data_IF_479683651026
#
_entry.id   IF_479683651026
#
_cell.length_a   1.000
_cell.length_b   1.000
_cell.length_c   1.000
_cell.angle_alpha   90.00
_cell.angle_beta   90.00
_cell.angle_gamma   90.00
#
_symmetry.space_group_name_H-M   'P 1'
#
loop_
_entity.id
_entity.type
_entity.pdbx_description
1 polymer ?
#
# COMPACT_ATOMS: atom_id res chain seq x y z
N UNK A 1 -18.48 5.77 -1.55
CA UNK A 1 -17.17 6.18 -0.26
C UNK A 1 -18.31 6.59 0.26
N UNK A 2 -18.21 5.78 1.86
CA UNK A 2 -19.41 6.01 2.91
C UNK A 2 -18.74 7.44 3.54
N UNK A 3 -19.30 8.32 3.07
CA UNK A 3 -19.64 9.97 3.61
C UNK A 3 -20.63 9.33 4.48
N UNK A 4 -20.72 9.62 6.23
CA UNK A 4 -21.58 9.85 6.72
C UNK A 4 -22.27 10.91 6.97
N UNK A 5 -23.41 11.07 6.16
CA UNK A 5 -24.05 11.81 5.77
C UNK A 5 -24.81 12.59 7.66
N UNK A 6 -24.05 13.82 7.36
CA UNK A 6 -23.89 14.77 8.38
C UNK A 6 -23.48 15.06 9.68
N UNK A 7 -21.98 14.31 9.25
CA UNK A 7 -20.65 14.42 10.16
C UNK A 7 -19.82 15.43 9.94
N UNK A 8 -20.53 16.52 10.11
CA UNK A 8 -19.37 18.06 9.84
C UNK A 8 -18.42 17.49 10.55
N UNK A 9 -17.23 17.79 10.57
CA UNK A 9 -15.73 16.68 11.11
C UNK A 9 -15.22 17.98 12.03
N UNK A 10 -16.03 18.87 12.13
CA UNK A 10 -16.32 20.33 13.42
C UNK A 10 -16.00 19.58 14.59
N UNK A 11 -15.35 19.78 15.58
CA UNK A 11 -14.92 19.74 16.53
C UNK A 11 -14.59 17.98 17.12
N UNK A 12 -14.44 16.96 16.17
CA UNK A 12 -13.89 16.16 16.96
C UNK A 12 -12.30 15.33 17.08
N UNK A 13 -12.35 15.22 18.50
CA UNK A 13 -10.46 15.21 18.62
C UNK A 13 -10.14 14.47 17.66
N UNK A 14 -9.01 15.86 17.21
CA UNK A 14 -8.41 14.90 15.99
C UNK A 14 -6.62 14.40 16.55
N UNK A 15 -7.08 13.62 16.22
CA UNK A 15 -5.68 12.51 16.47
C UNK A 15 -4.44 12.58 15.23
N UNK A 16 -3.81 13.92 15.53
CA UNK A 16 -2.79 14.69 14.12
C UNK A 16 -1.99 13.76 14.43
N UNK A 17 -1.80 12.50 13.89
CA UNK A 17 0.07 12.02 13.97
C UNK A 17 1.05 12.89 12.89
N UNK A 18 2.43 12.84 13.36
CA UNK A 18 3.30 13.54 12.62
C UNK A 18 3.25 13.43 11.48
N UNK A 19 3.30 14.15 10.25
CA UNK A 19 3.59 13.79 8.81
C UNK A 19 4.04 12.82 8.61
N UNK A 20 5.81 12.96 9.55
CA UNK A 20 6.65 11.79 9.11
C UNK A 20 6.36 10.41 9.78
N UNK A 21 5.50 10.31 10.80
CA UNK A 21 5.23 9.14 11.09
C UNK A 21 3.89 8.52 10.32
N UNK A 22 3.40 9.13 9.72
CA UNK A 22 2.51 8.79 8.68
C UNK A 22 3.60 8.59 7.17
N UNK A 23 4.22 8.80 6.81
CA UNK A 23 4.90 8.97 5.88
C UNK A 23 5.98 7.06 5.99
N UNK A 24 6.28 7.21 7.23
CA UNK A 24 6.95 5.80 7.23
C UNK A 24 6.23 4.97 7.88
N UNK A 25 5.00 5.12 8.27
CA UNK A 25 3.90 3.62 8.90
C UNK A 25 3.31 3.69 7.31
N UNK A 26 2.83 4.53 6.19
CA UNK A 26 2.47 3.94 4.73
C UNK A 26 3.88 3.09 4.20
N UNK A 27 5.32 4.42 3.81
CA UNK A 27 5.68 3.71 3.28
C UNK A 27 6.34 1.76 3.99
N UNK A 28 6.63 1.71 4.98
CA UNK A 28 6.61 0.23 5.98
C UNK A 28 5.58 -0.54 5.39
N UNK A 29 4.27 -0.12 5.32
CA UNK A 29 3.11 -1.05 5.21
C UNK A 29 2.99 -1.21 3.55
N UNK A 30 3.34 -0.46 2.65
CA UNK A 30 3.52 -0.66 1.51
C UNK A 30 4.56 -1.43 0.81
N UNK A 31 5.57 -1.27 1.59
CA UNK A 31 7.15 -2.13 1.01
C UNK A 31 7.13 -3.23 1.56
N UNK A 32 6.66 -3.51 2.87
CA UNK A 32 6.13 -5.56 3.39
C UNK A 32 5.39 -5.65 2.66
N UNK A 33 4.25 -5.05 1.85
CA UNK A 33 3.08 -5.36 1.31
C UNK A 33 3.37 -6.20 -0.17
N UNK A 34 4.19 -5.11 -0.77
CA UNK A 34 4.49 -5.97 -2.10
C UNK A 34 5.46 -6.86 -1.75
N UNK A 35 6.61 -6.78 -0.93
CA UNK A 35 7.64 -8.12 -0.51
C UNK A 35 6.70 -9.16 -0.10
N UNK A 36 5.65 -9.28 0.58
CA UNK A 36 4.96 -10.41 0.85
C UNK A 36 4.11 -10.90 -0.37
N UNK A 37 3.76 -9.76 -1.17
CA UNK A 37 2.71 -10.32 -2.02
C UNK A 37 3.50 -11.03 -3.69
N UNK A 38 5.05 -10.57 -3.65
CA UNK A 38 5.55 -11.37 -4.66
C UNK A 38 6.30 -12.61 -3.85
N UNK A 39 6.54 -12.65 -2.32
CA UNK A 39 6.96 -13.65 -2.25
C UNK A 39 5.55 -15.12 -1.59
N UNK A 40 4.29 -14.89 -1.71
CA UNK A 40 3.20 -15.22 -1.27
C UNK A 40 2.72 -15.79 -3.04
N UNK A 41 2.42 -15.37 -4.04
CA UNK A 41 2.38 -15.52 -5.75
C UNK A 41 3.30 -16.58 -5.89
N UNK A 42 4.64 -16.84 -5.46
CA UNK A 42 5.53 -17.46 -5.96
C UNK A 42 5.49 -18.71 -5.19
N UNK A 43 5.02 -18.44 -3.66
CA UNK A 43 5.07 -19.96 -3.17
C UNK A 43 3.25 -20.71 -3.54
N UNK A 44 2.41 -19.67 -3.72
CA UNK A 44 1.21 -19.98 -4.07
C UNK A 44 1.32 -21.16 -5.86
N UNK A 45 1.77 -20.22 -6.54
CA UNK A 45 1.54 -20.47 -7.81
C UNK A 45 2.51 -21.76 -8.19
N UNK A 46 3.33 -22.26 -7.66
CA UNK A 46 4.23 -23.20 -7.79
C UNK A 46 4.62 -23.37 -9.44
N UNK A 47 4.86 -22.44 -10.49
CA UNK A 47 5.36 -22.11 -11.38
C UNK A 47 6.54 -21.65 -11.24
N UNK A 48 7.62 -22.20 -12.34
CA UNK A 48 9.20 -21.35 -12.84
C UNK A 48 8.75 -20.02 -12.89
N UNK A 49 9.62 -19.49 -12.17
CA UNK A 49 10.27 -17.58 -11.93
C UNK A 49 9.98 -16.94 -13.49
N UNK A 50 10.39 -17.26 -14.58
CA UNK A 50 9.56 -17.30 -15.55
C UNK A 50 8.70 -16.79 -15.93
N UNK A 51 7.55 -17.66 -15.19
CA UNK A 51 6.29 -17.78 -16.14
C UNK A 51 5.51 -16.72 -14.78
N UNK A 52 5.88 -16.44 -14.04
CA UNK A 52 5.72 -15.59 -12.88
C UNK A 52 5.71 -14.28 -13.16
N UNK A 53 6.95 -13.50 -13.96
CA UNK A 53 7.55 -12.40 -13.81
C UNK A 53 6.36 -11.28 -14.73
N UNK A 54 5.68 -11.44 -15.41
CA UNK A 54 4.85 -10.13 -15.39
C UNK A 54 3.82 -9.87 -14.15
N UNK A 55 3.75 -11.07 -13.20
CA UNK A 55 2.82 -10.75 -12.23
C UNK A 55 3.91 -9.77 -11.17
N UNK A 56 5.11 -10.53 -10.97
CA UNK A 56 6.03 -9.61 -10.38
C UNK A 56 6.79 -8.40 -10.71
N UNK A 57 6.42 -7.92 -12.21
CA UNK A 57 6.47 -6.41 -12.70
C UNK A 57 5.00 -5.87 -12.27
N UNK A 58 4.47 -6.08 -12.49
CA UNK A 58 2.91 -5.53 -12.41
C UNK A 58 2.70 -5.59 -10.84
N UNK A 59 3.42 -6.75 -9.91
CA UNK A 59 2.93 -6.07 -8.35
C UNK A 59 4.14 -4.73 -7.90
N UNK A 60 5.32 -5.00 -8.39
CA UNK A 60 6.01 -3.88 -8.78
C UNK A 60 5.86 -2.40 -9.20
N UNK A 61 5.13 -2.82 -10.24
CA UNK A 61 4.62 -1.23 -11.05
C UNK A 61 3.82 -0.67 -9.98
N UNK A 62 2.37 -1.47 -9.61
CA UNK A 62 1.40 -1.21 -8.32
C UNK A 62 1.90 -0.51 -7.25
N UNK A 63 2.94 -1.29 -6.83
CA UNK A 63 3.79 -0.65 -5.46
C UNK A 63 4.43 0.76 -6.22
N UNK A 64 4.90 1.07 -6.98
CA UNK A 64 5.55 2.32 -7.24
C UNK A 64 4.31 3.37 -7.24
N UNK A 65 3.46 2.73 -8.14
CA UNK A 65 2.34 4.09 -8.31
C UNK A 65 1.36 4.25 -6.89
N UNK A 66 1.35 3.17 -6.10
CA UNK A 66 1.29 3.49 -4.98
C UNK A 66 1.73 4.52 -4.36
N UNK A 67 3.24 4.35 -4.04
CA UNK A 67 3.70 5.01 -3.17
C UNK A 67 3.64 6.31 -3.59
N UNK A 68 3.08 6.27 -5.06
CA UNK A 68 3.38 8.37 -5.33
C UNK A 68 1.86 8.74 -4.81
N UNK A 69 0.98 8.06 -5.07
CA UNK A 69 -0.66 8.10 -4.44
C UNK A 69 -0.55 8.54 -2.48
N UNK A 70 0.22 7.43 -2.43
CA UNK A 70 -0.22 7.36 -0.58
C UNK A 70 1.09 8.04 0.05
N UNK A 71 1.91 7.92 -0.12
CA UNK A 71 3.44 8.33 0.72
C UNK A 71 3.87 9.82 0.35
N UNK A 72 3.16 10.04 -0.85
CA UNK A 72 3.31 11.64 -1.99
C UNK A 72 4.57 12.46 -1.98
N UNK A 73 5.94 11.22 -2.08
CA UNK A 73 6.89 11.80 -2.80
C UNK A 73 7.16 11.56 -4.40
#
# INVERSE_FOLDING_TARGET
MFATFGLSGEGLPVLVAHPAVIAFLQGTTLISGVLLSLFLTHKIGRQPFSLLLPHHVSTIVLGISLWWIIVGF
#
